data_IF_342604890893
#
_entry.id   IF_342604890893
#
_cell.length_a   1.000
_cell.length_b   1.000
_cell.length_c   1.000
_cell.angle_alpha   90.00
_cell.angle_beta   90.00
_cell.angle_gamma   90.00
#
_symmetry.space_group_name_H-M   'P 1'
#
loop_
_entity.id
_entity.type
_entity.pdbx_description
1 polymer ?
#
# COMPACT_ATOMS: atom_id res chain seq x y z
N UNK A 1 4.48 -19.16 11.84
CA UNK A 1 3.37 -18.68 10.45
C UNK A 1 4.02 -17.39 10.65
N UNK A 2 4.20 -17.38 9.31
CA UNK A 2 4.80 -16.05 8.31
C UNK A 2 3.54 -15.22 7.82
N UNK A 3 4.19 -13.69 8.68
CA UNK A 3 3.19 -12.47 8.36
C UNK A 3 4.34 -11.98 8.13
N UNK A 4 3.59 -10.90 7.12
CA UNK A 4 4.24 -9.87 6.71
C UNK A 4 4.30 -8.81 7.59
N UNK A 5 5.23 -8.14 8.09
CA UNK A 5 5.36 -6.95 9.06
C UNK A 5 4.99 -5.93 8.70
N UNK A 6 4.55 -5.12 10.03
CA UNK A 6 3.86 -3.72 9.31
C UNK A 6 4.11 -2.87 10.16
N UNK A 7 5.50 -1.83 9.90
CA UNK A 7 6.07 -1.04 10.54
C UNK A 7 5.67 0.19 10.47
N UNK A 8 6.00 0.58 11.71
CA UNK A 8 4.87 2.47 11.74
C UNK A 8 6.27 3.13 11.74
N UNK A 9 5.45 3.89 11.01
CA UNK A 9 6.37 5.36 10.48
C UNK A 9 5.62 6.60 10.68
N UNK A 10 5.90 7.31 12.10
CA UNK A 10 4.71 8.36 12.55
C UNK A 10 3.60 7.96 12.45
N UNK A 11 2.71 8.74 11.89
CA UNK A 11 1.51 8.59 11.60
C UNK A 11 1.03 7.48 10.61
N UNK A 12 1.99 6.48 9.51
CA UNK A 12 1.95 6.05 9.02
C UNK A 12 2.34 4.97 8.95
N UNK A 13 1.93 3.83 8.32
CA UNK A 13 2.22 2.59 8.26
C UNK A 13 2.89 1.86 6.71
N UNK A 14 3.84 0.88 7.13
CA UNK A 14 4.54 0.31 5.91
C UNK A 14 4.58 -0.88 5.81
N UNK A 15 4.37 -0.99 4.75
CA UNK A 15 4.12 -2.92 4.25
C UNK A 15 5.15 -2.98 3.21
N UNK A 16 6.34 -4.01 3.20
CA UNK A 16 6.99 -4.34 1.67
C UNK A 16 6.29 -5.85 1.61
N UNK A 17 5.99 -5.62 0.25
CA UNK A 17 5.72 -7.06 -0.61
C UNK A 17 6.86 -7.82 -1.38
N UNK A 18 7.45 -8.99 -0.81
CA UNK A 18 7.75 -9.71 -2.02
C UNK A 18 7.07 -10.82 -1.98
N UNK A 19 7.92 -11.44 -3.07
CA UNK A 19 7.42 -12.82 -3.83
C UNK A 19 6.94 -13.67 -3.03
N UNK A 20 6.20 -14.63 -3.21
CA UNK A 20 6.08 -16.00 -2.99
C UNK A 20 4.61 -15.07 -1.87
N UNK A 21 3.92 -14.34 -2.55
CA UNK A 21 2.38 -13.74 -1.60
C UNK A 21 1.42 -15.04 -2.06
N UNK A 22 0.96 -15.56 -1.20
CA UNK A 22 -0.05 -16.36 -1.51
C UNK A 22 -1.48 -16.04 -0.76
N UNK A 23 -2.67 -16.47 -1.13
CA UNK A 23 -4.26 -16.42 -0.76
C UNK A 23 -4.07 -15.91 0.84
N UNK A 24 -3.73 -17.14 1.43
CA UNK A 24 -4.07 -16.81 2.60
C UNK A 24 -3.05 -15.67 3.63
N UNK A 25 -1.30 -15.55 3.13
CA UNK A 25 -0.94 -14.23 3.58
C UNK A 25 -1.44 -13.35 3.38
N UNK A 26 -2.14 -13.12 2.20
CA UNK A 26 -2.69 -11.79 1.66
C UNK A 26 -3.98 -11.25 2.57
N UNK A 27 -4.30 -12.30 2.62
CA UNK A 27 -5.40 -12.20 3.61
C UNK A 27 -5.53 -11.82 5.11
N UNK A 28 -4.44 -12.49 5.50
CA UNK A 28 -3.85 -11.43 6.65
C UNK A 28 -3.01 -10.98 6.76
N UNK A 29 -2.54 -10.21 6.00
CA UNK A 29 -1.59 -8.83 5.92
C UNK A 29 -3.35 -8.04 5.63
N UNK A 30 -4.26 -8.25 5.12
CA UNK A 30 -5.30 -6.98 5.02
C UNK A 30 -5.97 -7.39 6.71
N UNK A 31 -5.69 -8.16 6.87
CA UNK A 31 -6.78 -8.32 8.49
C UNK A 31 -5.70 -7.47 9.20
N UNK A 32 -4.53 -8.09 9.43
CA UNK A 32 -3.25 -7.02 10.56
C UNK A 32 -3.68 -5.47 10.01
N UNK A 33 -3.45 -5.25 8.35
CA UNK A 33 -3.15 -3.65 8.28
C UNK A 33 -4.84 -3.18 8.78
N UNK A 34 -5.97 -3.77 8.62
CA UNK A 34 -6.96 -3.10 8.75
C UNK A 34 -6.78 -2.78 10.81
N UNK A 35 -6.72 -3.85 11.28
CA UNK A 35 -6.34 -3.90 12.44
C UNK A 35 -5.39 -2.39 13.48
N UNK A 36 -4.48 -2.38 12.43
CA UNK A 36 -3.39 -1.39 13.24
C UNK A 36 -3.28 -0.22 12.40
N UNK A 37 -4.52 0.47 11.30
CA UNK A 37 -5.25 1.40 10.65
C UNK A 37 -5.35 2.00 12.07
N UNK A 38 -6.45 1.31 12.58
CA UNK A 38 -7.42 1.59 13.79
C UNK A 38 -6.83 1.94 15.02
N UNK A 39 -6.26 0.74 15.16
CA UNK A 39 -5.61 1.18 16.90
C UNK A 39 -4.03 2.18 16.72
N UNK A 40 -3.76 2.79 16.31
CA UNK A 40 -2.92 3.52 15.99
C UNK A 40 -3.41 4.63 15.20
N UNK A 41 -4.71 4.72 14.80
CA UNK A 41 -5.16 5.79 13.53
C UNK A 41 -4.26 6.14 12.62
N UNK A 42 -3.82 5.39 12.17
CA UNK A 42 -2.85 5.76 10.90
C UNK A 42 -3.65 6.59 9.87
N UNK A 43 -3.19 7.62 9.25
CA UNK A 43 -3.51 8.55 8.15
C UNK A 43 -2.70 7.77 6.58
N UNK A 44 -2.09 6.53 6.66
CA UNK A 44 -1.55 6.59 5.32
C UNK A 44 -1.25 5.17 5.57
N UNK A 45 -0.51 4.71 4.27
CA UNK A 45 -0.12 3.52 4.52
C UNK A 45 0.62 3.18 2.88
N UNK A 46 2.23 3.02 3.43
CA UNK A 46 2.75 2.99 2.18
C UNK A 46 3.38 1.34 1.76
N UNK A 47 3.13 0.92 0.96
CA UNK A 47 3.12 -0.48 0.04
C UNK A 47 4.59 -0.66 -0.37
N UNK A 48 5.25 -0.98 -0.32
CA UNK A 48 6.78 -0.97 -0.93
C UNK A 48 6.54 -1.91 -1.69
N UNK A 49 6.96 -2.26 -3.00
CA UNK A 49 6.62 -3.15 -3.73
C UNK A 49 8.01 -3.48 -4.87
N UNK A 50 9.16 -2.76 -4.26
CA UNK A 50 10.76 -2.58 -4.74
C UNK A 50 11.12 -3.55 -5.88
N UNK A 51 10.42 -5.15 -4.97
CA UNK A 51 11.28 -6.52 -4.85
C UNK A 51 10.20 -6.81 -6.01
N UNK A 52 9.76 -6.37 -6.54
CA UNK A 52 8.45 -6.99 -7.22
C UNK A 52 9.07 -6.69 -8.83
N UNK A 53 9.40 -8.31 -9.29
CA UNK A 53 9.71 -8.25 -10.79
C UNK A 53 8.64 -8.04 -11.99
N UNK A 54 7.55 -8.95 -11.24
CA UNK A 54 6.66 -9.76 -12.16
C UNK A 54 5.15 -9.43 -10.93
N UNK A 55 4.23 -9.09 -11.29
CA UNK A 55 3.22 -8.80 -10.87
C UNK A 55 2.12 -9.58 -11.82
N UNK A 56 0.70 -10.65 -10.64
CA UNK A 56 -0.36 -11.40 -11.54
C UNK A 56 -1.72 -10.15 -11.06
N UNK A 57 -2.92 -11.09 -11.45
CA UNK A 57 -4.23 -10.21 -11.32
C UNK A 57 -4.12 -10.07 -9.70
N UNK A 58 -3.63 -11.50 -9.09
CA UNK A 58 -3.96 -11.62 -7.94
C UNK A 58 -3.45 -10.23 -7.28
N UNK A 59 -2.27 -9.96 -7.36
CA UNK A 59 -1.18 -9.01 -6.39
C UNK A 59 -2.06 -7.42 -6.52
N UNK A 60 -2.31 -7.33 -7.90
CA UNK A 60 -3.36 -6.10 -8.33
C UNK A 60 -4.21 -5.79 -7.76
N UNK A 61 -4.89 -7.13 -7.46
CA UNK A 61 -7.11 -7.05 -7.05
C UNK A 61 -6.29 -6.63 -5.30
N UNK A 62 -5.28 -7.64 -4.62
CA UNK A 62 -5.05 -7.04 -3.11
C UNK A 62 -4.39 -5.89 -2.96
N UNK A 63 -3.75 -4.81 -3.83
CA UNK A 63 -3.00 -3.60 -3.37
C UNK A 63 -4.07 -3.18 -3.46
N UNK A 64 -5.36 -3.21 -4.71
CA UNK A 64 -6.55 -2.27 -4.45
C UNK A 64 -7.54 -2.87 -3.51
N UNK A 65 -7.52 -3.78 -3.30
CA UNK A 65 -8.43 -4.06 -1.85
C UNK A 65 -7.68 -3.43 -0.49
N UNK A 66 -6.26 -3.55 -0.53
CA UNK A 66 -6.26 -2.44 0.68
C UNK A 66 -6.57 -0.96 0.25
N UNK A 67 -6.08 -0.86 -0.33
CA UNK A 67 -6.49 0.94 -0.92
C UNK A 67 -8.05 1.04 -0.84
N UNK A 68 -8.71 0.34 -1.14
CA UNK A 68 -10.10 0.97 -0.84
C UNK A 68 -10.17 0.34 0.76
N UNK A 69 -9.65 -0.31 1.40
CA UNK A 69 -9.86 -0.28 2.83
C UNK A 69 -10.20 0.29 3.50
N UNK A 70 -8.14 1.28 3.63
CA UNK A 70 -7.78 2.12 4.15
C UNK A 70 -8.46 2.89 3.79
N UNK A 71 -8.92 3.65 2.89
CA UNK A 71 -9.41 4.46 2.46
C UNK A 71 -10.99 5.15 3.17
N UNK A 72 -11.64 3.69 3.27
CA UNK A 72 -12.69 3.79 4.47
C UNK A 72 -12.39 3.95 5.43
N UNK A 73 -11.29 3.62 5.82
CA UNK A 73 -10.52 4.14 7.22
C UNK A 73 -9.95 5.36 7.60
N UNK A 74 -9.70 5.88 6.39
CA UNK A 74 -9.55 7.45 6.23
C UNK A 74 -8.04 7.69 6.53
N UNK A 75 -7.44 6.62 5.86
CA UNK A 75 -6.17 6.37 5.50
C UNK A 75 -5.90 6.72 4.01
N UNK A 76 -4.59 7.35 3.45
CA UNK A 76 -4.33 6.97 1.92
C UNK A 76 -2.99 5.98 1.79
N UNK A 77 -3.46 5.47 0.75
CA UNK A 77 -2.43 4.32 -0.05
C UNK A 77 -1.48 5.25 -0.80
N UNK A 78 -0.16 5.05 -0.91
CA UNK A 78 0.85 5.37 -1.87
C UNK A 78 1.49 3.97 -1.88
N UNK A 79 1.88 3.47 -2.99
CA UNK A 79 2.63 2.59 -3.39
C UNK A 79 4.01 3.07 -4.24
N UNK A 80 4.91 2.46 -3.66
CA UNK A 80 6.65 2.66 -3.98
C UNK A 80 7.30 2.15 -4.25
N UNK A 81 8.14 2.42 -5.04
CA UNK A 81 9.47 1.10 -5.66
C UNK A 81 8.97 0.79 -6.69
N UNK A 82 7.52 0.72 -7.53
CA UNK A 82 6.97 0.24 -8.82
C UNK A 82 7.85 0.02 -9.87
N UNK A 83 8.53 -1.40 -10.19
CA UNK A 83 9.40 -1.42 -11.02
C UNK A 83 8.89 -1.23 -13.13
N UNK A 84 9.33 -0.68 -13.80
CA UNK A 84 8.72 -0.31 -14.99
C UNK A 84 7.62 -1.40 -15.57
N UNK A 85 8.41 -2.73 -15.05
CA UNK A 85 7.77 -3.83 -16.09
C UNK A 85 6.68 -4.28 -15.41
N UNK A 86 6.50 -4.07 -14.13
CA UNK A 86 5.40 -3.99 -12.95
C UNK A 86 4.10 -3.14 -13.66
N UNK A 87 4.39 -1.88 -13.45
CA UNK A 87 3.65 -0.90 -14.19
C UNK A 87 3.00 -1.33 -15.49
N UNK A 88 3.80 -1.90 -16.58
CA UNK A 88 3.31 -2.04 -18.12
C UNK A 88 2.47 -3.73 -17.76
N UNK A 89 2.65 -4.24 -16.63
CA UNK A 89 1.89 -5.57 -16.63
C UNK A 89 0.21 -5.07 -15.94
N UNK A 90 0.24 -4.26 -14.94
CA UNK A 90 -0.76 -3.76 -14.28
C UNK A 90 -1.78 -3.05 -15.47
N UNK A 91 -1.51 -2.35 -16.29
CA UNK A 91 -1.92 -1.42 -17.35
C UNK A 91 -2.43 -2.68 -18.32
N UNK A 92 -1.92 -3.75 -18.54
CA UNK A 92 -2.03 -5.04 -19.74
C UNK A 92 -3.18 -5.92 -19.08
N UNK A 93 -3.26 -6.01 -17.62
CA UNK A 93 -4.19 -6.65 -16.88
C UNK A 93 -5.43 -6.04 -17.13
N UNK A 94 -5.72 -4.24 -17.17
CA UNK A 94 -7.02 -3.48 -16.85
C UNK A 94 -7.16 -3.15 -15.39
N UNK A 95 -5.72 -3.27 -14.67
CA UNK A 95 -5.93 -3.05 -13.23
C UNK A 95 -5.63 -1.68 -13.02
N UNK A 96 -6.62 -1.07 -13.12
CA UNK A 96 -6.22 0.80 -12.29
C UNK A 96 -6.20 0.43 -11.10
N UNK A 97 -5.30 0.99 -10.01
CA UNK A 97 -4.95 0.98 -9.19
C UNK A 97 -5.51 2.85 -8.42
N UNK A 98 -7.16 2.83 -8.32
CA UNK A 98 -8.10 3.63 -8.10
C UNK A 98 -8.00 4.33 -6.67
N UNK A 99 -7.16 5.29 -6.44
CA UNK A 99 -7.26 6.05 -5.23
C UNK A 99 -5.83 5.87 -4.80
N UNK A 100 -5.08 4.82 -5.58
CA UNK A 100 -3.86 4.51 -5.06
C UNK A 100 -3.10 5.79 -5.69
N UNK A 101 -2.01 6.55 -4.85
CA UNK A 101 -1.03 7.28 -5.47
C UNK A 101 0.57 6.66 -5.73
N UNK A 102 1.21 7.03 -6.38
CA UNK A 102 2.89 6.05 -6.59
C UNK A 102 4.09 7.21 -6.05
N UNK A 103 5.10 6.84 -5.71
CA UNK A 103 6.03 7.33 -5.16
C UNK A 103 7.41 6.89 -6.03
N UNK A 104 8.27 7.22 -5.74
CA UNK A 104 9.92 6.93 -6.38
C UNK A 104 10.33 5.62 -5.14
N UNK A 105 10.25 6.29 -4.12
CA UNK A 105 10.61 5.10 -2.63
C UNK A 105 9.78 5.77 -1.66
N UNK A 106 10.05 4.99 -0.48
CA UNK A 106 9.68 5.39 0.98
C UNK A 106 9.31 6.72 1.16
N UNK A 107 11.16 7.56 1.13
CA UNK A 107 11.45 9.07 1.39
C UNK A 107 9.76 9.68 0.14
N UNK A 108 9.99 9.31 -0.55
CA UNK A 108 8.87 10.33 -1.30
C UNK A 108 7.36 10.20 -1.19
N UNK A 109 7.38 8.68 -1.00
CA UNK A 109 5.91 8.41 -0.31
C UNK A 109 5.45 8.91 0.92
N UNK A 110 6.39 9.01 1.74
CA UNK A 110 6.11 9.82 3.28
C UNK A 110 6.03 11.24 3.06
N UNK A 111 6.79 11.92 1.77
CA UNK A 111 6.62 13.11 1.65
C UNK A 111 5.08 13.48 0.89
N UNK A 112 4.78 12.15 0.17
CA UNK A 112 3.37 12.73 -0.46
C UNK A 112 2.49 12.78 0.32
N UNK A 113 2.35 11.69 2.17
CA UNK A 113 1.49 11.40 2.54
C UNK A 113 1.30 12.74 3.87
N UNK A 114 2.25 13.29 4.10
CA UNK A 114 2.56 14.31 4.91
C UNK A 114 2.14 15.54 4.33
N UNK A 115 2.57 15.82 3.06
CA UNK A 115 1.51 17.03 2.12
C UNK A 115 0.28 16.83 2.50
N UNK A 116 -0.43 16.04 1.91
CA UNK A 116 -1.75 15.50 1.86
C UNK A 116 -2.44 15.70 3.60
N UNK A 117 -1.89 15.42 4.82
CA UNK A 117 -1.97 15.91 6.16
C UNK A 117 -2.36 17.18 6.59
N UNK A 118 -0.82 17.86 5.53
CA UNK A 118 -0.85 19.12 5.92
C UNK A 118 -2.28 20.14 5.40
N UNK A 119 -2.43 19.60 3.89
CA UNK A 119 -3.25 19.90 3.32
C UNK A 119 -5.08 20.25 4.08
N UNK A 120 -5.43 18.84 4.87
CA UNK A 120 -5.78 18.15 5.28
C UNK A 120 -6.28 19.21 6.54
N UNK A 121 -5.07 19.80 7.26
CA UNK A 121 -4.97 20.77 8.37
C UNK A 121 -5.75 22.16 8.07
N UNK A 122 -4.94 22.58 6.94
CA UNK A 122 -5.28 23.91 6.97
C UNK A 122 -6.66 23.75 6.37
N UNK A 123 -7.78 23.14 5.93
CA UNK A 123 -9.23 23.34 5.68
C UNK A 123 -10.16 23.84 7.06
#
# INVERSE_FOLDING_TARGET
MDRIPILKMGPFLLVTIQVDMHDQLALQLQDDLTSRIVSVKARGVLIDISSLEIVDSFIGRMISNIAAMARVLDAETVVVGMQPAVAITLVELGLSLEGVRTALNVDKGMLLLQRSLEAESEQ
#
